data_IF_236015593542
#
_entry.id   IF_236015593542
#
_cell.length_a   1.000
_cell.length_b   1.000
_cell.length_c   1.000
_cell.angle_alpha   90.00
_cell.angle_beta   90.00
_cell.angle_gamma   90.00
#
_symmetry.space_group_name_H-M   'P 1'
#
loop_
_entity.id
_entity.type
_entity.pdbx_description
1 polymer ?
#
# COMPACT_ATOMS: atom_id res chain seq x y z
N UNK A 1 -11.28 -3.90 21.63
CA UNK A 1 -12.54 -3.16 21.42
C UNK A 1 -12.26 -1.79 20.55
N UNK A 2 -11.38 -1.12 22.13
CA UNK A 2 -10.91 0.50 21.27
C UNK A 2 -10.02 0.43 20.04
N UNK A 3 -8.57 -0.33 20.43
CA UNK A 3 -7.78 -0.03 19.53
C UNK A 3 -8.13 -1.22 18.12
N UNK A 4 -9.01 -2.13 18.38
CA UNK A 4 -9.57 -3.05 17.26
C UNK A 4 -10.72 -2.05 16.30
N UNK A 5 -11.26 -1.03 16.57
CA UNK A 5 -12.12 -0.09 16.13
C UNK A 5 -11.35 0.91 15.70
N UNK A 6 -9.75 1.78 16.31
CA UNK A 6 -9.11 2.39 15.64
C UNK A 6 -8.20 2.16 14.29
N UNK A 7 -8.09 0.81 14.67
CA UNK A 7 -7.35 0.30 13.60
C UNK A 7 -8.65 -0.46 12.67
N UNK A 8 -9.71 -0.05 12.38
CA UNK A 8 -10.63 0.36 11.52
C UNK A 8 -11.47 -1.37 10.59
N UNK A 9 -11.03 -2.43 12.20
CA UNK A 9 -11.67 -4.06 11.81
C UNK A 9 -12.65 -3.54 11.75
N UNK A 10 -13.74 -2.90 12.26
CA UNK A 10 -15.13 -3.16 12.59
C UNK A 10 -15.61 -3.04 10.76
N UNK A 11 -14.75 -2.19 10.41
CA UNK A 11 -15.18 -0.47 9.35
C UNK A 11 -14.52 -1.78 7.79
N UNK A 12 -13.53 -2.75 8.06
CA UNK A 12 -12.89 -3.31 7.28
C UNK A 12 -11.67 -2.41 6.31
N UNK A 13 -11.80 -0.99 7.28
CA UNK A 13 -10.58 -0.27 6.24
C UNK A 13 -9.80 0.88 7.24
N UNK A 14 -8.91 0.67 6.95
CA UNK A 14 -7.80 1.62 7.80
C UNK A 14 -8.16 2.86 7.88
N UNK A 15 -8.36 3.21 9.60
CA UNK A 15 -8.86 4.79 9.87
C UNK A 15 -8.04 5.51 9.39
N UNK A 16 -6.96 5.67 9.59
CA UNK A 16 -5.79 6.48 9.29
C UNK A 16 -5.65 6.89 8.02
N UNK A 17 -5.17 6.40 7.10
CA UNK A 17 -5.25 6.59 5.41
C UNK A 17 -6.51 7.28 4.66
N UNK A 18 -7.60 6.30 5.51
CA UNK A 18 -8.85 7.08 5.49
C UNK A 18 -8.98 8.50 5.72
N UNK A 19 -8.89 9.09 6.99
CA UNK A 19 -8.68 10.65 7.94
C UNK A 19 -7.31 11.35 7.25
N UNK A 20 -6.68 11.08 6.80
CA UNK A 20 -5.54 11.70 6.76
C UNK A 20 -5.81 12.48 5.18
N UNK A 21 -6.94 12.40 4.28
CA UNK A 21 -7.35 12.89 3.23
C UNK A 21 -8.22 14.61 3.59
N UNK A 22 -8.64 14.53 4.73
CA UNK A 22 -8.75 15.95 5.72
C UNK A 22 -8.16 17.23 5.94
N UNK A 23 -7.15 16.31 6.67
CA UNK A 23 -6.31 17.47 6.88
C UNK A 23 -5.14 17.93 6.00
N UNK A 24 -5.15 17.31 4.85
CA UNK A 24 -4.05 17.49 3.50
C UNK A 24 -5.25 18.68 2.51
N UNK A 25 -6.36 17.86 2.31
CA UNK A 25 -6.92 19.28 1.59
C UNK A 25 -7.12 20.48 1.81
N UNK A 26 -7.78 20.31 3.51
CA UNK A 26 -7.94 21.99 4.50
C UNK A 26 -6.54 22.40 4.14
N UNK A 27 -5.48 21.77 4.34
CA UNK A 27 -4.21 22.83 4.62
C UNK A 27 -3.88 22.91 3.15
N UNK A 28 -3.83 22.59 2.14
CA UNK A 28 -3.85 22.90 0.63
C UNK A 28 -4.77 24.25 0.70
N UNK A 29 -5.77 23.81 0.58
CA UNK A 29 -6.97 25.01 0.50
C UNK A 29 -6.65 26.37 1.42
N UNK A 30 -6.40 26.48 2.86
CA UNK A 30 -6.03 27.19 3.28
C UNK A 30 -5.20 28.07 2.91
N UNK A 31 -4.08 27.49 2.26
CA UNK A 31 -2.55 28.14 1.33
C UNK A 31 -3.15 28.46 -0.06
N UNK A 32 -4.13 28.12 -0.93
CA UNK A 32 -5.11 28.40 -1.97
C UNK A 32 -5.64 29.60 -1.56
N UNK A 33 -6.37 29.21 -0.41
CA UNK A 33 -7.07 30.98 -0.15
C UNK A 33 -6.09 32.08 0.43
N UNK A 34 -5.01 31.59 1.16
CA UNK A 34 -3.83 32.53 1.42
C UNK A 34 -3.05 33.92 -0.40
N UNK A 35 -2.76 32.79 -1.00
CA UNK A 35 -2.59 32.97 -2.44
C UNK A 35 -3.63 34.68 -3.60
N UNK A 36 -5.03 33.28 -3.27
CA UNK A 36 -6.04 34.33 -3.58
C UNK A 36 -5.77 35.49 -3.12
N UNK A 37 -6.14 35.82 -1.80
CA UNK A 37 -6.02 36.96 -0.66
C UNK A 37 -5.22 37.45 -1.71
N UNK A 38 -4.06 37.32 -2.24
CA UNK A 38 -2.97 38.37 -3.12
C UNK A 38 -3.30 38.73 -3.82
N UNK A 39 -3.84 38.01 -4.70
CA UNK A 39 -4.15 37.93 -6.21
C UNK A 39 -5.53 38.57 -6.41
N UNK A 40 -6.24 38.60 -5.69
CA UNK A 40 -7.68 38.87 -5.59
C UNK A 40 -8.66 40.03 -4.43
N UNK A 41 -7.76 41.30 -4.04
CA UNK A 41 -7.68 41.76 -2.78
C UNK A 41 -9.27 41.98 -2.28
N UNK A 42 -10.00 41.82 -3.99
CA UNK A 42 -11.66 42.60 -3.66
C UNK A 42 -12.61 41.98 -3.53
N UNK A 43 -11.95 40.60 -3.24
CA UNK A 43 -12.62 39.43 -2.57
C UNK A 43 -13.20 39.10 -1.14
N UNK A 44 -14.14 39.69 -0.60
CA UNK A 44 -14.15 39.65 0.97
C UNK A 44 -13.88 38.56 1.83
N UNK A 45 -13.19 38.27 2.74
CA UNK A 45 -12.55 37.57 3.86
C UNK A 45 -12.14 36.17 3.46
N UNK A 46 -11.54 35.86 2.27
CA UNK A 46 -10.48 35.27 1.94
C UNK A 46 -9.48 34.64 3.16
N UNK A 47 -9.13 35.97 3.54
CA UNK A 47 -7.58 35.41 4.76
C UNK A 47 -8.50 34.72 5.99
N UNK A 48 -9.83 35.39 6.26
CA UNK A 48 -10.38 34.52 7.38
C UNK A 48 -11.18 32.72 6.82
N UNK A 49 -11.76 33.31 5.69
CA UNK A 49 -11.39 31.67 5.37
C UNK A 49 -10.73 30.56 5.26
N UNK A 50 -9.57 31.27 5.11
CA UNK A 50 -8.05 30.27 4.90
C UNK A 50 -8.01 29.66 6.27
N UNK A 51 -7.87 30.93 7.67
CA UNK A 51 -8.01 30.61 8.97
C UNK A 51 -9.22 29.79 9.26
N UNK A 52 -9.88 29.73 9.10
CA UNK A 52 -11.18 28.46 8.68
C UNK A 52 -11.11 26.83 8.30
N UNK A 53 -10.39 27.09 7.43
CA UNK A 53 -9.81 26.03 6.89
C UNK A 53 -8.58 25.23 7.67
N UNK A 54 -7.94 26.14 7.67
CA UNK A 54 -6.86 25.74 8.58
C UNK A 54 -7.01 24.97 9.83
N UNK A 55 -8.10 25.83 10.68
CA UNK A 55 -8.43 25.70 11.74
C UNK A 55 -9.17 23.99 11.75
N UNK A 56 -10.10 24.07 10.75
CA UNK A 56 -10.50 22.37 10.83
C UNK A 56 -9.42 21.64 10.47
N UNK A 57 -8.50 21.82 9.52
CA UNK A 57 -7.03 21.44 9.17
C UNK A 57 -6.20 20.69 10.09
N UNK A 58 -6.26 21.27 11.49
CA UNK A 58 -5.78 21.32 12.50
C UNK A 58 -6.30 20.34 13.46
N UNK A 59 -7.29 20.41 13.54
CA UNK A 59 -8.72 19.74 14.49
C UNK A 59 -8.61 17.94 13.53
N UNK A 60 -8.89 18.17 12.10
CA UNK A 60 -8.83 16.70 11.16
C UNK A 60 -7.66 15.73 11.67
N UNK A 61 -6.11 16.62 11.60
CA UNK A 61 -5.15 16.03 11.78
C UNK A 61 -5.03 15.50 13.35
N UNK A 62 -5.13 16.08 13.98
CA UNK A 62 -5.38 15.63 15.66
C UNK A 62 -6.18 14.47 16.30
N UNK A 63 -7.46 13.99 15.34
CA UNK A 63 -8.18 13.16 15.10
C UNK A 63 -7.15 12.16 13.85
N UNK A 64 -7.04 12.17 12.95
CA UNK A 64 -6.20 11.42 12.32
C UNK A 64 -4.92 10.96 12.86
N UNK A 65 -4.24 11.41 13.79
CA UNK A 65 -3.24 11.07 14.95
C UNK A 65 -3.40 10.07 15.21
N UNK A 66 -4.83 10.30 15.91
CA UNK A 66 -4.87 8.60 16.96
C UNK A 66 -4.67 7.26 16.46
N UNK A 67 -5.51 7.05 15.33
CA UNK A 67 -5.31 6.11 14.66
C UNK A 67 -3.96 5.83 14.14
N UNK A 68 -3.41 6.44 13.61
CA UNK A 68 -1.86 7.01 13.21
C UNK A 68 -1.00 6.80 14.31
N UNK A 69 -1.07 7.02 15.19
CA UNK A 69 0.09 6.74 16.40
C UNK A 69 -0.33 4.84 16.91
N UNK A 70 -1.77 4.42 16.67
CA UNK A 70 -2.01 2.99 17.07
C UNK A 70 -1.33 2.29 15.96
N UNK A 71 -1.35 2.40 14.49
CA UNK A 71 -0.73 1.97 13.72
C UNK A 71 0.76 1.88 14.15
N UNK A 72 1.41 3.29 14.07
CA UNK A 72 2.85 2.89 14.39
C UNK A 72 3.06 2.21 15.80
N UNK A 73 2.50 2.25 16.62
CA UNK A 73 2.80 0.74 17.79
C UNK A 73 2.31 -0.23 17.34
N UNK A 74 2.28 -1.04 16.54
CA UNK A 74 2.00 -1.71 16.10
C UNK A 74 3.11 -2.39 15.07
N UNK A 75 3.99 -1.64 14.76
CA UNK A 75 5.16 -1.70 13.93
C UNK A 75 6.26 -2.02 14.89
N UNK A 76 6.79 -3.61 14.70
CA UNK A 76 7.89 -3.95 15.41
C UNK A 76 9.01 -2.83 15.14
N UNK A 77 9.52 -3.39 16.37
CA UNK A 77 10.83 -1.93 16.29
C UNK A 77 12.37 -2.67 15.16
N UNK A 78 12.15 -3.52 15.09
CA UNK A 78 13.06 -4.33 13.91
C UNK A 78 12.68 -4.60 12.47
N UNK A 79 11.59 -4.00 12.27
CA UNK A 79 11.26 -3.72 11.07
C UNK A 79 11.63 -2.56 10.42
N UNK A 80 11.98 -2.86 8.97
CA UNK A 80 12.87 -1.69 7.82
C UNK A 80 11.95 -0.53 8.09
N UNK A 81 10.73 -0.26 7.66
CA UNK A 81 9.90 0.77 7.75
C UNK A 81 9.80 1.33 9.06
N UNK A 82 10.13 0.93 10.68
CA UNK A 82 10.03 1.53 11.61
C UNK A 82 10.74 3.28 11.88
N UNK A 83 12.02 3.54 10.68
CA UNK A 83 12.64 4.68 10.95
C UNK A 83 11.92 5.48 10.16
N UNK A 84 11.28 4.97 8.83
CA UNK A 84 10.38 5.95 8.08
C UNK A 84 9.04 5.92 9.06
N UNK A 85 8.32 5.56 9.43
CA UNK A 85 6.95 5.78 10.32
C UNK A 85 7.53 6.84 11.36
N UNK A 86 8.63 6.53 12.35
CA UNK A 86 8.84 7.34 13.16
C UNK A 86 9.39 8.96 12.07
N UNK A 87 10.00 8.84 11.46
CA UNK A 87 9.74 10.08 10.84
C UNK A 87 9.04 11.16 10.04
N UNK A 88 8.29 10.00 9.36
CA UNK A 88 6.00 10.73 9.42
C UNK A 88 5.74 11.46 10.42
N UNK A 89 5.93 10.57 11.44
CA UNK A 89 5.09 10.85 12.95
C UNK A 89 5.83 12.23 13.25
N UNK A 90 7.10 12.26 13.46
CA UNK A 90 7.95 13.45 13.92
C UNK A 90 7.35 14.42 12.75
N UNK A 91 7.56 14.10 11.20
CA UNK A 91 7.16 15.65 10.56
C UNK A 91 5.44 16.06 10.71
N UNK A 92 4.43 15.35 10.63
CA UNK A 92 3.15 15.16 11.24
C UNK A 92 3.09 16.78 12.28
N UNK A 93 3.60 16.30 13.28
CA UNK A 93 3.55 16.81 14.42
C UNK A 93 4.23 18.17 14.25
N UNK A 94 5.12 18.25 13.60
CA UNK A 94 6.03 19.42 13.23
C UNK A 94 5.15 20.54 12.28
N UNK A 95 4.36 19.40 11.41
CA UNK A 95 3.27 20.31 10.58
C UNK A 95 2.13 20.72 11.37
N UNK A 96 1.76 19.52 12.25
CA UNK A 96 0.39 20.08 13.32
C UNK A 96 0.52 21.73 14.14
N UNK A 97 1.97 21.36 14.76
CA UNK A 97 2.74 22.56 15.75
C UNK A 97 2.54 23.64 14.85
N UNK A 98 3.22 23.94 13.35
CA UNK A 98 3.57 25.16 12.70
C UNK A 98 1.87 25.74 12.59
N UNK A 99 0.95 24.78 12.09
CA UNK A 99 -0.11 25.54 11.28
C UNK A 99 -0.98 25.98 12.81
N UNK A 100 -0.65 25.19 13.71
CA UNK A 100 -1.30 25.94 15.50
C UNK A 100 -0.62 26.73 15.66
N UNK A 101 0.76 27.09 15.49
CA UNK A 101 1.41 28.57 15.82
C UNK A 101 0.89 29.92 14.36
N UNK A 102 0.78 29.44 13.10
CA UNK A 102 0.18 30.09 12.25
C UNK A 102 -1.20 30.53 12.76
N UNK A 103 -2.18 29.39 12.98
CA UNK A 103 -3.58 30.12 13.58
C UNK A 103 -3.33 31.42 14.72
N UNK A 104 -2.09 31.32 15.41
CA UNK A 104 -2.56 32.30 16.64
C UNK A 104 -1.80 33.70 15.93
N UNK A 105 -0.78 33.24 15.08
CA UNK A 105 -0.04 34.90 14.60
C UNK A 105 -1.43 35.46 13.56
N UNK A 106 -2.15 34.91 12.61
CA UNK A 106 -3.29 34.85 11.64
C UNK A 106 -4.74 35.55 12.99
N UNK A 107 -4.64 35.45 14.24
CA UNK A 107 -5.62 35.51 14.94
C UNK A 107 -6.20 36.94 15.00
N UNK A 108 -5.27 37.97 15.16
CA UNK A 108 -5.61 39.33 15.43
C UNK A 108 -5.81 40.44 13.79
N UNK A 109 -5.73 39.37 12.39
CA UNK A 109 -5.66 40.03 11.30
C UNK A 109 -6.41 39.46 10.40
N UNK A 110 -7.67 38.81 10.74
CA UNK A 110 -8.46 37.82 10.03
C UNK A 110 -9.38 38.90 9.21
N UNK A 111 -9.21 40.23 9.30
CA UNK A 111 -10.18 40.96 8.54
C UNK A 111 -9.41 42.04 7.39
N UNK A 112 -8.22 41.63 7.02
CA UNK A 112 -7.36 42.41 6.70
C UNK A 112 -7.68 41.25 5.06
N UNK A 113 -7.80 42.14 4.35
CA UNK A 113 -7.76 41.84 2.67
C UNK A 113 -7.05 40.87 2.35
N UNK A 114 -5.24 41.04 2.90
CA UNK A 114 -4.52 40.16 2.17
C UNK A 114 -3.50 39.49 3.00
N UNK A 115 -2.68 38.86 3.29
CA UNK A 115 -2.27 37.52 4.20
C UNK A 115 -1.20 38.38 4.19
N UNK A 116 -0.30 38.13 5.66
CA UNK A 116 0.52 39.05 5.92
C UNK A 116 2.12 38.03 5.31
N UNK A 117 3.15 38.91 5.90
CA UNK A 117 4.09 37.68 5.20
C UNK A 117 4.60 36.68 6.15
N UNK A 118 4.85 36.55 7.10
CA UNK A 118 5.08 35.43 8.22
C UNK A 118 3.79 34.49 8.28
N UNK A 119 2.57 34.48 7.82
CA UNK A 119 1.22 33.57 7.92
C UNK A 119 1.93 32.91 6.67
N UNK A 120 2.30 33.78 6.00
CA UNK A 120 2.29 33.19 4.22
C UNK A 120 3.15 31.61 4.24
N UNK A 121 4.54 32.44 5.03
CA UNK A 121 5.87 31.73 4.81
C UNK A 121 5.63 30.19 5.49
N UNK A 122 4.66 30.60 6.58
CA UNK A 122 4.54 29.46 7.82
C UNK A 122 3.68 28.56 6.58
N UNK A 123 2.70 28.91 5.82
CA UNK A 123 1.00 28.07 5.09
C UNK A 123 2.31 27.26 3.91
N UNK A 124 3.75 27.77 3.07
CA UNK A 124 3.86 27.51 2.53
C UNK A 124 5.12 26.27 3.02
N UNK A 125 6.06 26.77 4.00
CA UNK A 125 6.81 25.51 4.85
C UNK A 125 5.73 24.27 5.28
N UNK A 126 4.72 24.71 5.70
CA UNK A 126 4.06 23.82 6.33
C UNK A 126 3.31 23.08 5.05
N UNK A 127 3.15 23.18 4.07
CA UNK A 127 3.03 22.64 2.52
C UNK A 127 3.59 21.64 2.23
N UNK A 128 5.15 21.90 1.89
CA UNK A 128 6.29 21.00 1.86
C UNK A 128 6.74 20.13 2.89
N UNK A 129 6.44 20.85 4.03
CA UNK A 129 6.58 19.83 5.03
C UNK A 129 5.64 18.47 4.81
N UNK A 130 4.20 18.83 5.00
CA UNK A 130 3.33 18.17 4.28
C UNK A 130 3.23 17.19 3.17
N UNK A 131 4.45 17.67 2.22
CA UNK A 131 4.51 16.67 0.88
C UNK A 131 5.59 15.77 1.09
N UNK A 132 6.02 16.28 2.00
CA UNK A 132 7.50 15.13 2.17
C UNK A 132 6.81 14.38 3.11
N UNK A 133 6.13 14.26 4.03
CA UNK A 133 5.40 13.83 4.53
C UNK A 133 4.50 12.46 4.15
N UNK A 134 3.77 13.25 2.87
CA UNK A 134 2.78 12.49 2.38
C UNK A 134 3.68 11.68 1.43
N UNK A 135 4.93 11.69 0.88
CA UNK A 135 5.42 10.97 -0.12
C UNK A 135 6.08 9.82 1.00
N UNK A 136 6.37 9.97 2.64
CA UNK A 136 6.63 8.99 3.57
C UNK A 136 5.61 7.80 3.55
N UNK A 137 4.33 8.45 3.94
CA UNK A 137 3.04 7.95 4.60
C UNK A 137 2.75 7.21 3.12
N UNK A 138 2.85 7.39 1.84
CA UNK A 138 2.95 6.93 0.65
C UNK A 138 3.70 5.21 0.84
N UNK A 139 4.77 5.80 0.83
CA UNK A 139 6.01 4.50 1.05
C UNK A 139 5.61 3.54 1.94
N UNK A 140 4.98 3.70 3.05
CA UNK A 140 4.87 3.22 4.24
C UNK A 140 3.63 2.69 3.78
N UNK A 141 2.78 2.62 3.20
CA UNK A 141 1.21 1.77 2.65
C UNK A 141 1.66 1.53 1.45
N UNK A 142 2.40 1.69 0.05
CA UNK A 142 2.24 1.08 -1.04
C UNK A 142 3.41 -0.14 -0.97
N UNK A 143 4.70 0.52 -0.51
CA UNK A 143 5.67 -0.56 -0.39
C UNK A 143 6.11 -1.43 0.77
N UNK A 144 5.83 -0.52 2.32
CA UNK A 144 6.01 -1.49 3.38
C UNK A 144 4.43 -2.21 3.68
N UNK A 145 2.99 -2.14 3.20
CA UNK A 145 2.12 -2.51 3.62
C UNK A 145 1.71 -1.89 4.66
N UNK A 146 2.14 -1.22 5.52
CA UNK A 146 1.52 -0.57 7.03
C UNK A 146 0.56 -0.43 6.68
N UNK A 147 -0.49 -1.09 8.12
CA UNK A 147 -1.78 -0.49 7.50
C UNK A 147 -2.88 -1.51 6.60
N UNK A 148 -2.31 -1.40 5.77
CA UNK A 148 -3.29 -1.92 4.68
C UNK A 148 -2.87 -3.57 4.52
N UNK A 149 -1.85 -4.28 4.62
CA UNK A 149 -1.45 -5.20 3.98
C UNK A 149 -1.72 -6.38 4.90
N UNK A 150 -2.25 -6.33 5.81
CA UNK A 150 -3.65 -7.10 6.77
C UNK A 150 -4.06 -7.54 6.80
N UNK A 151 -4.58 -7.65 4.74
CA UNK A 151 -6.25 -8.01 4.47
C UNK A 151 -5.70 -8.95 2.88
N UNK A 152 -6.03 -10.30 3.79
CA UNK A 152 -5.93 -11.90 2.64
C UNK A 152 -7.29 -11.04 1.52
N UNK A 153 -7.20 -11.33 0.73
CA UNK A 153 -8.00 -11.33 -0.67
C UNK A 153 -9.23 -12.07 -0.22
N UNK A 154 -10.53 -10.70 -0.36
CA UNK A 154 -11.59 -11.01 -0.30
C UNK A 154 -12.55 -11.52 -1.63
N UNK A 155 -12.02 -10.74 -2.55
CA UNK A 155 -12.14 -11.06 -4.30
C UNK A 155 -11.80 -12.46 -4.35
N UNK A 156 -13.21 -13.61 -4.81
CA UNK A 156 -12.83 -14.66 -4.95
C UNK A 156 -12.18 -14.94 -5.97
N UNK A 157 -11.05 -16.22 -6.05
CA UNK A 157 -10.25 -17.02 -7.29
C UNK A 157 -11.42 -16.81 -7.91
N UNK A 158 -11.44 -17.32 -9.68
CA UNK A 158 -12.28 -17.69 -10.33
C UNK A 158 -12.20 -19.33 -10.43
N UNK A 159 -13.54 -19.98 -10.29
CA UNK A 159 -13.93 -21.39 -9.95
C UNK A 159 -13.11 -22.21 -10.67
N UNK A 160 -12.16 -22.30 -11.54
CA UNK A 160 -11.32 -23.07 -12.15
C UNK A 160 -10.00 -23.26 -11.43
N UNK A 161 -10.14 -22.21 -10.08
CA UNK A 161 -8.67 -22.10 -9.46
C UNK A 161 -8.67 -23.52 -8.31
N UNK A 162 -7.63 -24.45 -8.53
CA UNK A 162 -7.46 -25.92 -7.73
C UNK A 162 -7.13 -24.75 -6.29
N UNK A 163 -8.03 -25.24 -4.99
CA UNK A 163 -7.12 -25.08 -3.98
C UNK A 163 -6.66 -25.85 -2.99
N UNK A 164 -6.09 -25.61 -2.39
CA UNK A 164 -4.84 -26.94 -1.72
C UNK A 164 -4.44 -26.11 -0.44
N UNK A 165 -4.07 -27.10 0.25
CA UNK A 165 -3.17 -26.73 1.57
C UNK A 165 -2.29 -27.71 1.79
N UNK A 166 -1.36 -26.59 2.46
CA UNK A 166 -0.04 -27.24 3.19
C UNK A 166 0.10 -28.01 4.10
N UNK A 167 -0.95 -28.58 5.04
CA UNK A 167 -1.05 -29.44 6.50
C UNK A 167 -1.43 -30.06 6.50
N UNK A 168 -1.25 -31.37 5.40
CA UNK A 168 -1.19 -32.62 5.01
C UNK A 168 -0.39 -33.43 4.65
N UNK A 169 1.04 -32.44 3.68
CA UNK A 169 2.25 -32.59 2.95
C UNK A 169 3.40 -33.32 3.87
N UNK A 170 4.31 -34.43 3.44
CA UNK A 170 5.02 -34.31 4.22
C UNK A 170 6.39 -33.64 3.65
N UNK A 171 7.39 -33.54 5.58
CA UNK A 171 7.89 -32.18 6.07
C UNK A 171 9.33 -32.13 5.43
N UNK A 172 9.94 -30.83 5.50
CA UNK A 172 11.26 -30.65 5.46
C UNK A 172 11.43 -29.43 5.83
N UNK A 173 11.23 -29.10 7.60
CA UNK A 173 11.27 -28.19 8.19
C UNK A 173 9.84 -27.52 8.06
N UNK A 174 10.51 -25.98 7.98
CA UNK A 174 9.29 -24.75 7.69
C UNK A 174 8.41 -24.68 6.36
N UNK A 175 9.48 -25.61 5.56
CA UNK A 175 9.11 -25.97 4.07
C UNK A 175 7.73 -26.82 3.66
N UNK A 176 6.93 -26.85 2.95
CA UNK A 176 6.06 -27.65 2.60
C UNK A 176 6.00 -27.84 0.98
N UNK A 177 6.02 -29.28 0.32
CA UNK A 177 6.22 -29.12 -0.75
C UNK A 177 5.05 -29.69 -1.57
N UNK A 178 3.91 -28.87 -1.48
CA UNK A 178 2.52 -29.57 -1.96
C UNK A 178 2.37 -30.10 -3.38
N UNK A 179 2.12 -31.10 -3.99
CA UNK A 179 1.50 -31.72 -4.90
C UNK A 179 0.28 -30.96 -5.32
N UNK A 180 0.50 -30.66 -6.90
CA UNK A 180 0.11 -30.11 -7.63
C UNK A 180 -0.78 -30.73 -8.43
N UNK A 181 -2.24 -31.29 -8.66
CA UNK A 181 -2.67 -32.23 -9.38
C UNK A 181 -2.96 -31.72 -10.58
N UNK A 182 -2.73 -32.02 -11.97
CA UNK A 182 -3.16 -32.13 -13.14
C UNK A 182 -2.08 -31.12 -13.68
N UNK A 183 -1.29 -30.57 -12.93
CA UNK A 183 0.37 -30.07 -13.80
C UNK A 183 0.75 -31.11 -14.25
N UNK A 184 0.91 -32.13 -14.56
CA UNK A 184 1.75 -32.80 -15.68
C UNK A 184 0.80 -32.87 -16.33
N UNK A 185 -0.67 -32.69 -16.65
CA UNK A 185 -1.51 -31.90 -17.85
C UNK A 185 -1.43 -31.05 -18.59
N UNK A 186 -0.60 -30.09 -18.03
CA UNK A 186 -0.36 -28.61 -18.86
C UNK A 186 0.76 -28.92 -19.74
N UNK A 187 -0.33 -28.33 -21.36
CA UNK A 187 0.90 -28.40 -22.82
C UNK A 187 1.70 -27.47 -22.69
N UNK A 188 2.46 -27.28 -23.41
CA UNK A 188 3.43 -26.04 -23.16
C UNK A 188 3.38 -24.39 -23.60
N UNK A 189 3.68 -23.92 -22.64
CA UNK A 189 2.98 -22.37 -22.31
C UNK A 189 1.83 -22.00 -21.69
N UNK A 190 1.28 -23.73 -21.73
CA UNK A 190 -0.34 -23.47 -20.58
C UNK A 190 0.01 -23.05 -19.05
N UNK A 191 -0.60 -22.45 -18.31
CA UNK A 191 -0.93 -22.52 -16.89
C UNK A 191 -1.96 -23.18 -16.27
N UNK A 192 -1.41 -23.34 -15.16
CA UNK A 192 -2.62 -23.50 -13.94
C UNK A 192 -2.09 -22.93 -12.93
N UNK A 193 -3.54 -22.18 -12.29
CA UNK A 193 -3.82 -21.39 -10.82
C UNK A 193 -3.87 -22.21 -10.22
N UNK A 194 -3.25 -22.17 -8.77
CA UNK A 194 -3.65 -22.92 -7.61
C UNK A 194 -3.67 -22.13 -6.39
N UNK A 195 -4.23 -21.93 -5.52
CA UNK A 195 -4.19 -21.21 -4.09
C UNK A 195 -4.09 -22.19 -2.91
N UNK A 196 -2.84 -21.95 -2.74
CA UNK A 196 -2.50 -22.95 -1.43
C UNK A 196 -2.30 -21.95 -0.11
N UNK A 197 -3.01 -22.34 1.34
CA UNK A 197 -3.29 -21.63 1.99
C UNK A 197 -3.69 -20.10 2.24
N UNK A 198 -4.32 -19.87 0.83
CA UNK A 198 -4.30 -18.20 1.22
C UNK A 198 -3.18 -17.42 -0.21
N UNK A 199 -2.30 -18.00 -0.53
CA UNK A 199 -1.19 -17.69 -1.60
C UNK A 199 -1.89 -18.18 -2.76
N UNK A 200 -2.21 -17.36 -4.12
CA UNK A 200 -2.52 -17.72 -5.10
C UNK A 200 -1.38 -17.65 -5.91
N UNK A 201 -1.05 -18.65 -6.63
CA UNK A 201 0.48 -19.03 -7.52
C UNK A 201 -0.30 -19.86 -8.70
N UNK A 202 0.39 -19.12 -9.67
CA UNK A 202 0.80 -19.18 -11.24
C UNK A 202 1.44 -20.75 -11.45
N UNK A 203 1.21 -22.10 -12.02
CA UNK A 203 2.14 -22.76 -12.25
C UNK A 203 2.48 -22.44 -13.57
N UNK A 204 3.35 -22.59 -14.44
CA UNK A 204 3.44 -22.87 -16.17
C UNK A 204 4.42 -23.68 -16.90
N UNK A 205 4.55 -23.96 -17.93
CA UNK A 205 5.06 -24.92 -18.39
C UNK A 205 6.01 -24.76 -19.78
N UNK A 206 6.80 -24.56 -19.52
CA UNK A 206 8.32 -23.59 -20.79
C UNK A 206 9.29 -24.42 -20.60
N UNK A 207 9.39 -24.87 -22.02
CA UNK A 207 10.34 -25.76 -22.71
C UNK A 207 10.26 -27.15 -21.33
N UNK A 208 9.30 -27.49 -21.58
CA UNK A 208 9.73 -29.19 -20.78
C UNK A 208 9.64 -28.88 -18.89
N UNK A 209 9.42 -27.61 -18.93
CA UNK A 209 9.80 -27.38 -17.68
C UNK A 209 9.30 -26.46 -16.57
N UNK A 210 8.81 -26.71 -15.03
CA UNK A 210 7.66 -26.15 -15.01
C UNK A 210 8.15 -25.25 -13.40
N UNK A 211 7.59 -24.02 -13.50
CA UNK A 211 7.71 -22.92 -12.86
C UNK A 211 6.30 -21.87 -12.28
N UNK A 212 6.82 -21.92 -11.22
CA UNK A 212 6.08 -21.41 -10.33
C UNK A 212 6.37 -20.14 -9.60
N UNK A 213 5.39 -19.15 -9.42
CA UNK A 213 5.31 -17.80 -9.39
C UNK A 213 3.88 -17.21 -9.02
N UNK A 214 3.56 -16.12 -8.55
CA UNK A 214 3.18 -15.32 -7.70
C UNK A 214 1.96 -14.95 -8.76
N UNK A 215 -0.14 -15.07 -8.44
CA UNK A 215 -0.73 -15.14 -9.50
C UNK A 215 -1.11 -13.63 -10.10
N UNK A 216 -0.66 -12.58 -9.42
CA UNK A 216 -0.63 -11.31 -9.47
C UNK A 216 0.19 -10.48 -9.79
N UNK A 217 0.05 -10.05 -10.69
CA UNK A 217 1.07 -9.00 -11.56
C UNK A 217 1.34 -7.60 -10.36
N UNK A 218 2.42 -7.76 -10.33
CA UNK A 218 3.47 -6.17 -9.34
C UNK A 218 2.92 -4.87 -9.65
N UNK A 219 2.15 -4.93 -10.69
CA UNK A 219 1.74 -3.77 -11.31
C UNK A 219 0.39 -3.19 -10.52
N UNK A 220 -0.40 -4.01 -11.43
CA UNK A 220 -1.72 -3.54 -10.95
C UNK A 220 -2.98 -4.53 -10.74
N UNK A 221 -2.30 -5.99 -10.43
CA UNK A 221 -2.58 -7.31 -9.80
C UNK A 221 -3.58 -7.96 -11.15
N UNK A 222 -2.84 -7.88 -11.89
CA UNK A 222 -3.74 -8.68 -13.52
C UNK A 222 -3.61 -9.90 -13.21
N UNK A 223 -4.17 -11.16 -13.51
CA UNK A 223 -3.96 -12.22 -13.64
C UNK A 223 -2.70 -12.67 -14.60
N UNK A 224 -1.84 -13.51 -13.95
CA UNK A 224 -0.49 -13.99 -14.92
C UNK A 224 -0.72 -15.21 -15.44
N UNK A 225 -2.15 -16.06 -15.01
CA UNK A 225 -2.44 -17.07 -15.53
C UNK A 225 -3.01 -16.94 -16.90
N UNK A 226 -3.69 -15.74 -17.28
CA UNK A 226 -4.47 -15.27 -18.05
C UNK A 226 -3.38 -14.81 -19.14
N UNK A 227 -2.23 -14.54 -18.85
CA UNK A 227 -0.96 -13.73 -19.73
C UNK A 227 -0.84 -14.45 -20.86
N UNK A 228 -0.23 -14.18 -21.50
CA UNK A 228 0.45 -14.79 -22.96
C UNK A 228 2.58 -15.13 -22.51
N UNK A 229 2.83 -15.85 -23.52
CA UNK A 229 4.19 -15.92 -23.11
C UNK A 229 5.14 -15.63 -24.27
N UNK A 230 6.15 -14.80 -24.02
CA UNK A 230 7.86 -14.51 -25.15
C UNK A 230 8.99 -15.54 -24.25
N UNK A 231 9.16 -16.53 -24.98
CA UNK A 231 10.22 -17.09 -24.38
C UNK A 231 9.56 -17.53 -22.85
N UNK A 232 10.81 -17.03 -21.78
CA UNK A 232 10.39 -17.64 -20.64
C UNK A 232 9.79 -16.05 -19.97
N UNK A 233 9.31 -15.41 -20.56
CA UNK A 233 8.55 -14.04 -20.12
C UNK A 233 7.25 -14.48 -20.49
N UNK A 234 6.45 -14.09 -19.04
CA UNK A 234 5.31 -14.07 -18.67
C UNK A 234 4.67 -12.55 -19.29
N UNK A 235 3.87 -12.32 -19.86
CA UNK A 235 3.06 -11.14 -19.97
C UNK A 235 1.85 -11.18 -19.66
N UNK A 236 1.41 -9.56 -18.88
CA UNK A 236 0.54 -9.58 -18.14
C UNK A 236 -0.93 -9.13 -19.07
N UNK A 237 -1.71 -9.54 -19.45
CA UNK A 237 -2.71 -9.19 -20.09
C UNK A 237 -3.38 -7.78 -20.08
N UNK A 238 -3.11 -7.21 -18.57
CA UNK A 238 -3.72 -5.87 -18.51
C UNK A 238 -3.07 -4.67 -18.95
N UNK A 239 -1.99 -5.03 -18.67
CA UNK A 239 -0.77 -3.53 -19.00
C UNK A 239 0.57 -3.72 -19.60
N UNK A 240 0.41 -5.48 -20.44
CA UNK A 240 1.67 -5.64 -20.24
C UNK A 240 3.11 -5.87 -20.05
N UNK A 241 2.99 -5.63 -18.54
CA UNK A 241 4.24 -5.89 -18.01
C UNK A 241 4.88 -7.70 -18.37
N UNK A 242 6.08 -7.61 -18.55
CA UNK A 242 6.93 -8.83 -18.44
C UNK A 242 7.76 -9.19 -17.35
N UNK A 243 7.70 -10.53 -17.20
CA UNK A 243 8.57 -11.08 -15.93
C UNK A 243 9.06 -12.32 -16.75
N UNK A 244 10.20 -12.92 -16.49
CA UNK A 244 11.14 -13.88 -16.38
C UNK A 244 10.89 -14.93 -15.07
N UNK A 245 9.85 -16.33 -15.37
CA UNK A 245 9.43 -16.58 -15.11
C UNK A 245 10.67 -17.56 -13.62
N UNK A 246 11.52 -17.81 -14.63
CA UNK A 246 12.91 -18.59 -13.69
C UNK A 246 13.42 -17.96 -12.53
N UNK A 247 13.48 -16.43 -12.41
CA UNK A 247 13.97 -15.52 -11.86
C UNK A 247 12.86 -14.43 -11.02
N UNK A 248 11.62 -14.10 -11.17
CA UNK A 248 10.43 -13.45 -10.66
C UNK A 248 10.77 -12.24 -11.41
N UNK A 249 11.90 -11.64 -12.14
CA UNK A 249 12.10 -10.83 -12.44
C UNK A 249 11.69 -9.89 -13.77
N UNK A 250 11.41 -8.24 -13.29
CA UNK A 250 10.51 -7.52 -14.70
C UNK A 250 11.68 -7.85 -15.33
N UNK A 251 11.23 -7.91 -16.99
CA UNK A 251 11.67 -7.49 -17.80
C UNK A 251 11.43 -6.18 -18.80
N UNK A 252 10.49 -6.06 -18.39
CA UNK A 252 9.57 -5.24 -19.30
C UNK A 252 8.41 -4.28 -18.30
N UNK A 253 8.41 -3.12 -18.04
CA UNK A 253 7.31 -2.54 -17.38
C UNK A 253 5.32 -2.30 -17.81
N UNK A 254 4.84 -1.40 -17.53
CA UNK A 254 5.11 -0.67 -16.23
C UNK A 254 4.98 -0.95 -14.44
N UNK A 255 5.36 -1.88 -14.55
CA UNK A 255 5.89 -3.06 -13.00
C UNK A 255 7.57 -2.75 -13.18
N UNK A 256 7.44 -2.61 -12.00
CA UNK A 256 8.68 -2.26 -11.23
C UNK A 256 9.29 -2.92 -9.85
N UNK A 257 8.53 -4.02 -9.22
CA UNK A 257 8.63 -5.29 -8.62
C UNK A 257 8.82 -6.23 -8.92
N UNK A 258 10.02 -6.91 -8.67
CA UNK A 258 10.02 -8.09 -9.28
C UNK A 258 8.86 -9.59 -8.45
N UNK A 259 8.66 -10.39 -9.33
CA UNK A 259 7.43 -11.42 -8.72
C UNK A 259 8.14 -11.94 -7.67
N UNK A 260 7.88 -12.61 -7.06
CA UNK A 260 7.97 -14.17 -5.73
C UNK A 260 7.93 -15.32 -6.78
N UNK A 261 9.05 -15.87 -6.75
CA UNK A 261 8.96 -17.16 -7.22
C UNK A 261 9.30 -18.29 -6.51
N UNK A 262 8.23 -19.29 -6.56
CA UNK A 262 8.10 -20.76 -5.69
C UNK A 262 9.18 -21.83 -6.16
N UNK A 263 10.04 -22.40 -5.43
CA UNK A 263 10.52 -23.45 -5.86
C UNK A 263 9.93 -24.63 -6.66
N UNK A 264 9.86 -25.99 -7.68
CA UNK A 264 9.29 -26.67 -7.98
C UNK A 264 10.05 -28.05 -8.06
N UNK A 265 9.68 -29.00 -7.50
CA UNK A 265 9.89 -30.01 -7.84
C UNK A 265 9.22 -31.31 -8.11
N UNK A 266 9.83 -32.12 -8.96
CA UNK A 266 9.40 -33.92 -8.79
C UNK A 266 9.39 -34.14 -7.65
N UNK A 267 8.27 -35.00 -6.94
CA UNK A 267 8.46 -35.85 -5.82
C UNK A 267 7.44 -36.81 -6.40
N UNK A 268 7.76 -37.62 -6.33
CA UNK A 268 7.35 -39.40 -6.42
C UNK A 268 6.75 -39.73 -7.71
N UNK A 269 6.62 -38.90 -8.95
CA UNK A 269 6.42 -38.30 -9.93
C UNK A 269 5.18 -37.78 -10.35
N UNK A 270 5.15 -36.56 -9.12
CA UNK A 270 4.12 -35.49 -9.02
C UNK A 270 4.87 -34.54 -8.71
N UNK A 271 4.26 -32.94 -9.85
CA UNK A 271 5.15 -31.82 -9.65
C UNK A 271 4.21 -30.88 -8.18
N UNK A 272 5.16 -30.76 -7.39
CA UNK A 272 5.47 -30.23 -6.25
C UNK A 272 5.46 -28.44 -6.47
N UNK A 273 5.14 -27.69 -5.07
CA UNK A 273 5.23 -26.68 -4.83
C UNK A 273 6.03 -26.31 -3.88
N UNK A 274 7.30 -25.97 -3.36
CA UNK A 274 7.69 -25.55 -2.28
C UNK A 274 6.73 -23.74 -1.58
N UNK A 275 6.08 -24.14 -0.43
CA UNK A 275 5.65 -22.94 0.43
C UNK A 275 6.39 -23.02 1.35
N UNK A 276 6.34 -21.79 2.13
CA UNK A 276 6.17 -21.37 3.61
C UNK A 276 4.94 -21.70 4.05
N UNK A 277 5.14 -22.59 5.35
CA UNK A 277 4.05 -22.68 5.95
C UNK A 277 3.45 -22.19 6.32
N UNK A 278 2.00 -21.51 6.77
CA UNK A 278 1.22 -20.08 7.42
C UNK A 278 1.50 -20.77 8.93
N UNK A 279 2.31 -20.14 9.23
CA UNK A 279 1.85 -20.39 10.77
C UNK A 279 0.24 -19.49 11.34
N UNK A 280 -0.20 -20.55 11.55
CA UNK A 280 -2.09 -20.79 11.35
C UNK A 280 -2.21 -19.28 12.64
N UNK A 281 -2.00 -18.24 12.33
CA UNK A 281 -2.89 -17.13 13.17
C UNK A 281 -4.04 -16.88 12.14
N UNK A 282 -5.44 -17.56 12.42
CA UNK A 282 -6.88 -17.40 12.76
C UNK A 282 -6.61 -16.36 13.52
N UNK A 283 -6.20 -15.09 13.15
CA UNK A 283 -7.27 -13.90 14.01
C UNK A 283 -7.83 -12.77 13.28
#
# INVERSE_FOLDING_TARGET
MLKDFLEGKPLRHPLHPMLVHFPIGLFLLSLLLDLASLAFPSVPDLVRDSFYAMLLGVITALIAAVPGFVDYTDIRSDHPAKPTATAHLTLNLIVVALYGINLGVRSSSLVDPKIQTAPLILSLVGVALLSVSGYLGGRLVYDDGISVGRHKRRTPTPESTLHLSATNVANDGDLAFVPIPEADRLGERETLRVEIDGQVITIAKIDKNFYAFQEFCTHRYGPLSEGGFQGFDVQCPWHNSCFDVRTGKVTQGPAKVDLKSFKVETRDGKICVCVQRGTGEST
#
